data_IF_050664485214
#
_entry.id   IF_050664485214
#
_cell.length_a   1.000
_cell.length_b   1.000
_cell.length_c   1.000
_cell.angle_alpha   90.00
_cell.angle_beta   90.00
_cell.angle_gamma   90.00
#
_symmetry.space_group_name_H-M   'P 1'
#
loop_
_entity.id
_entity.type
_entity.pdbx_description
1 polymer ?
#
# COMPACT_ATOMS: atom_id res chain seq x y z
N UNK A 1 15.08 13.25 19.25
CA UNK A 1 13.78 14.50 18.57
C UNK A 1 13.14 13.19 18.32
N UNK A 2 11.49 13.26 19.02
CA UNK A 2 10.46 12.18 18.05
C UNK A 2 9.90 12.73 17.21
N UNK A 3 10.19 12.51 15.88
CA UNK A 3 9.81 13.22 14.72
C UNK A 3 8.32 12.59 14.55
N UNK A 4 7.13 12.80 13.81
CA UNK A 4 6.04 11.95 13.76
C UNK A 4 5.93 11.11 12.76
N UNK A 5 6.97 11.22 11.30
CA UNK A 5 7.98 10.39 10.54
C UNK A 5 7.99 9.36 11.27
N UNK A 6 8.30 9.13 12.83
CA UNK A 6 9.11 7.85 13.41
C UNK A 6 8.20 7.56 14.13
N UNK A 7 7.01 7.50 14.31
CA UNK A 7 6.11 7.61 15.41
C UNK A 7 4.92 6.67 14.67
N UNK A 8 4.66 5.70 14.92
CA UNK A 8 3.39 4.53 15.11
C UNK A 8 2.32 5.17 14.52
N UNK A 9 1.63 6.32 14.40
CA UNK A 9 0.70 7.31 13.78
C UNK A 9 0.48 7.53 12.95
N UNK A 10 2.22 7.75 12.54
CA UNK A 10 2.75 8.70 11.36
C UNK A 10 3.04 7.41 10.25
N UNK A 11 3.90 6.41 11.05
CA UNK A 11 3.38 5.23 10.16
C UNK A 11 2.56 4.78 9.47
N UNK A 12 1.37 4.50 10.41
CA UNK A 12 -0.17 4.46 10.22
C UNK A 12 -0.73 5.23 9.21
N UNK A 13 -0.74 6.43 9.33
CA UNK A 13 -1.15 7.49 8.28
C UNK A 13 -0.64 7.66 7.37
N UNK A 14 0.65 7.23 7.15
CA UNK A 14 1.62 7.40 5.81
C UNK A 14 0.95 5.96 4.70
N UNK A 15 0.72 4.81 5.73
CA UNK A 15 0.12 3.87 4.61
C UNK A 15 -1.19 4.03 4.53
N UNK A 16 -1.71 4.64 5.48
CA UNK A 16 -3.02 4.97 5.17
C UNK A 16 -3.39 6.14 3.77
N UNK A 17 -2.26 6.98 3.43
CA UNK A 17 -2.33 7.73 2.44
C UNK A 17 -1.85 7.00 1.28
N UNK A 18 -1.05 6.25 1.49
CA UNK A 18 -0.17 5.34 0.31
C UNK A 18 -1.74 4.29 -0.57
N UNK A 19 -2.61 4.14 0.61
CA UNK A 19 -3.36 3.10 -0.30
C UNK A 19 -4.58 4.07 -0.76
N UNK A 20 -4.77 5.29 0.15
CA UNK A 20 -5.32 6.64 -0.67
C UNK A 20 -4.98 6.99 -2.35
N UNK A 21 -3.69 7.15 -2.51
CA UNK A 21 -2.73 6.94 -3.52
C UNK A 21 -3.45 5.78 -4.64
N UNK A 22 -3.33 4.41 -4.41
CA UNK A 22 -3.62 3.79 -4.81
C UNK A 22 -5.17 3.62 -5.18
N UNK A 23 -6.40 4.39 -4.31
CA UNK A 23 -7.38 3.89 -5.06
C UNK A 23 -7.89 5.43 -5.89
N UNK A 24 -7.01 6.49 -6.04
CA UNK A 24 -6.59 7.63 -7.03
C UNK A 24 -6.48 6.85 -7.97
N UNK A 25 -5.39 6.04 -8.16
CA UNK A 25 -4.35 5.28 -9.04
C UNK A 25 -5.68 4.21 -10.09
N UNK A 26 -6.39 3.85 -9.45
CA UNK A 26 -7.62 2.79 -9.67
C UNK A 26 -8.08 3.46 -10.25
N UNK A 27 -8.63 4.50 -10.13
CA UNK A 27 -10.05 5.21 -10.50
C UNK A 27 -9.90 5.84 -11.89
N UNK A 28 -8.34 6.21 -12.33
CA UNK A 28 -7.81 6.54 -13.49
C UNK A 28 -7.39 5.63 -13.71
N UNK A 29 -7.49 4.39 -13.77
CA UNK A 29 -7.99 2.74 -14.82
C UNK A 29 -8.91 2.89 -14.79
N UNK A 30 -10.09 2.86 -14.47
CA UNK A 30 -11.21 2.28 -14.63
C UNK A 30 -11.67 3.95 -15.67
N UNK A 31 -11.63 4.65 -15.17
CA UNK A 31 -12.06 6.19 -16.29
C UNK A 31 -10.74 5.63 -18.00
N UNK A 32 -10.13 5.35 -18.14
CA UNK A 32 -9.44 4.74 -19.24
C UNK A 32 -10.49 3.69 -19.80
N UNK A 33 -10.98 2.82 -19.31
CA UNK A 33 -11.28 1.60 -19.25
C UNK A 33 -10.09 1.06 -19.45
N UNK A 34 -9.61 0.42 -18.38
CA UNK A 34 -8.88 -0.73 -18.28
C UNK A 34 -8.94 -1.51 -17.67
N UNK A 35 -10.12 -1.72 -17.11
CA UNK A 35 -10.99 -2.95 -16.62
C UNK A 35 -11.85 -3.66 -17.46
N UNK A 36 -12.43 -3.05 -18.76
CA UNK A 36 -13.27 -2.87 -19.73
C UNK A 36 -12.06 -3.83 -20.62
N UNK A 37 -10.76 -3.32 -20.44
CA UNK A 37 -9.81 -4.38 -21.49
C UNK A 37 -9.48 -5.54 -21.28
N UNK A 38 -9.23 -5.41 -19.56
CA UNK A 38 -8.53 -6.20 -19.26
C UNK A 38 -9.55 -7.49 -18.50
N UNK A 39 -10.55 -7.34 -18.14
CA UNK A 39 -11.59 -8.23 -17.36
C UNK A 39 -12.76 -8.39 -18.41
N UNK A 40 -12.81 -9.53 -19.51
CA UNK A 40 -13.66 -9.86 -19.99
C UNK A 40 -14.16 -11.30 -19.23
N UNK A 41 -15.55 -11.09 -18.80
CA UNK A 41 -15.51 -12.72 -18.35
C UNK A 41 -15.38 -12.53 -16.44
N UNK A 42 -15.60 -13.95 -16.11
CA UNK A 42 -15.44 -14.27 -14.45
C UNK A 42 -14.41 -14.04 -14.01
N UNK A 43 -13.21 -13.64 -14.84
CA UNK A 43 -12.19 -12.79 -14.10
C UNK A 43 -12.33 -11.72 -13.00
N UNK A 44 -13.28 -10.73 -13.75
CA UNK A 44 -13.81 -9.86 -12.68
C UNK A 44 -14.11 -9.84 -11.39
N UNK A 45 -15.35 -10.90 -11.50
CA UNK A 45 -15.80 -11.54 -10.11
C UNK A 45 -14.75 -11.96 -9.04
N UNK A 46 -13.80 -12.69 -9.52
CA UNK A 46 -12.70 -13.13 -8.83
C UNK A 46 -11.39 -12.28 -8.51
N UNK A 47 -11.24 -11.03 -9.27
CA UNK A 47 -10.36 -9.67 -8.88
C UNK A 47 -11.56 -9.01 -7.63
N UNK A 48 -12.26 -8.94 -8.03
CA UNK A 48 -13.00 -8.04 -6.72
C UNK A 48 -12.94 -9.09 -5.31
N UNK A 49 -13.35 -10.26 -5.63
CA UNK A 49 -12.94 -11.10 -4.38
C UNK A 49 -12.11 -11.01 -4.01
N UNK A 50 -10.55 -11.10 -4.49
CA UNK A 50 -9.47 -11.01 -3.86
C UNK A 50 -9.03 -9.64 -3.56
N UNK A 51 -9.41 -8.69 -4.13
CA UNK A 51 -9.19 -7.70 -3.76
C UNK A 51 -9.94 -6.65 -2.73
N UNK A 52 -10.90 -7.34 -2.40
CA UNK A 52 -11.57 -7.39 -1.31
C UNK A 52 -10.84 -7.88 0.20
N UNK A 53 -10.78 -9.03 -0.42
CA UNK A 53 -10.13 -10.02 0.82
C UNK A 53 -8.54 -9.22 1.38
N UNK A 54 -7.95 -8.80 0.13
CA UNK A 54 -6.75 -8.05 0.73
C UNK A 54 -6.88 -6.43 1.42
N UNK A 55 -8.04 -5.99 0.64
CA UNK A 55 -8.80 -4.63 1.69
C UNK A 55 -9.19 -4.53 3.32
N UNK A 56 -10.03 -6.29 3.10
CA UNK A 56 -10.10 -6.48 4.39
C UNK A 56 -8.84 -6.78 5.38
N UNK A 57 -8.02 -7.62 5.16
CA UNK A 57 -6.97 -8.05 5.67
C UNK A 57 -5.88 -6.80 5.82
N UNK A 58 -5.43 -5.86 4.89
CA UNK A 58 -5.15 -4.79 5.54
C UNK A 58 -5.67 -3.94 6.59
N UNK A 59 -7.18 -3.34 6.56
CA UNK A 59 -7.93 -3.04 7.42
C UNK A 59 -7.21 -3.50 8.51
N UNK A 60 -7.93 -4.82 8.74
CA UNK A 60 -7.77 -5.49 10.20
C UNK A 60 -6.61 -5.53 10.49
N UNK A 61 -5.51 -5.73 9.86
CA UNK A 61 -3.65 -5.59 10.25
C UNK A 61 -3.42 -3.85 10.74
N UNK A 62 -3.78 -3.24 10.03
CA UNK A 62 -3.71 -1.64 10.64
C UNK A 62 -4.45 -1.34 11.71
N UNK A 63 -5.72 -1.93 12.29
CA UNK A 63 -6.26 -1.71 13.65
C UNK A 63 -5.68 -2.45 14.79
N UNK A 64 -5.41 -4.00 14.09
CA UNK A 64 -4.43 -4.62 15.32
C UNK A 64 -3.28 -3.80 15.65
N UNK A 65 -2.28 -3.42 14.34
CA UNK A 65 -1.40 -2.79 14.52
C UNK A 65 -1.42 -1.00 15.28
N UNK A 66 -2.36 -0.47 15.48
CA UNK A 66 -2.73 0.76 16.19
C UNK A 66 -3.10 0.53 17.86
N UNK A 67 -3.77 -0.81 18.21
CA UNK A 67 -3.32 -1.06 19.18
C UNK A 67 -1.72 -1.48 19.75
N UNK A 68 -0.77 -1.43 18.77
CA UNK A 68 0.90 -1.88 19.28
C UNK A 68 1.13 -3.35 19.09
N UNK A 69 0.20 -3.96 18.56
CA UNK A 69 0.08 -5.21 17.87
C UNK A 69 1.37 -5.23 16.81
N UNK A 70 2.78 -5.82 17.33
CA UNK A 70 3.65 -5.70 16.33
C UNK A 70 3.68 -7.10 15.14
N UNK A 71 2.43 -8.22 15.48
CA UNK A 71 2.02 -9.14 14.08
C UNK A 71 1.18 -7.68 13.63
N UNK A 72 0.49 -7.38 13.96
CA UNK A 72 0.00 -6.12 12.80
C UNK A 72 0.74 -5.05 12.23
N UNK A 73 1.52 -4.76 12.60
CA UNK A 73 2.31 -4.30 11.90
C UNK A 73 3.26 -5.30 11.17
N UNK A 74 3.65 -6.07 11.38
CA UNK A 74 4.46 -6.97 10.47
C UNK A 74 3.11 -7.29 9.09
N UNK A 75 2.31 -7.51 9.19
CA UNK A 75 1.32 -8.19 8.04
C UNK A 75 0.90 -6.38 7.22
N UNK A 76 0.48 -5.15 8.22
CA UNK A 76 0.52 -4.42 7.26
C UNK A 76 1.58 -3.89 6.49
N UNK A 77 2.97 -4.14 7.03
CA UNK A 77 3.88 -3.56 6.41
C UNK A 77 4.24 -4.26 5.39
N UNK A 78 4.13 -5.60 5.22
CA UNK A 78 3.86 -6.51 4.16
C UNK A 78 3.04 -6.62 3.17
N UNK A 79 1.85 -6.07 3.50
CA UNK A 79 0.81 -6.34 2.45
C UNK A 79 0.78 -4.68 1.65
N UNK A 80 1.38 -3.26 2.51
CA UNK A 80 2.11 -2.39 1.51
C UNK A 80 2.82 -2.32 1.04
N UNK A 81 4.41 -2.96 1.06
CA UNK A 81 5.37 -3.54 0.48
C UNK A 81 4.72 -4.51 -0.99
N UNK A 82 4.09 -5.58 -0.28
CA UNK A 82 3.46 -6.55 -1.74
C UNK A 82 2.70 -5.73 -2.77
N UNK A 83 2.28 -4.41 -2.45
CA UNK A 83 0.74 -4.27 -3.33
C UNK A 83 0.41 -2.59 -3.61
N UNK A 84 1.25 -1.97 -2.78
CA UNK A 84 1.81 -0.21 -3.25
C UNK A 84 2.93 0.03 -3.16
N UNK A 85 3.96 -0.42 -3.10
CA UNK A 85 5.20 -1.08 -3.63
C UNK A 85 5.53 -1.73 -4.94
N UNK A 86 4.95 -3.14 -5.18
CA UNK A 86 4.92 -4.07 -6.00
C UNK A 86 3.97 -3.78 -7.34
N UNK A 87 3.48 -3.34 -7.03
CA UNK A 87 2.27 -3.20 -8.26
C UNK A 87 2.58 -1.68 -8.99
N UNK A 88 3.44 -0.88 -8.47
CA UNK A 88 3.42 0.31 -8.70
C UNK A 88 4.97 0.49 -9.42
N UNK A 89 6.27 -0.79 -9.19
CA UNK A 89 7.38 -0.80 -9.92
C UNK A 89 6.97 -1.98 -10.64
N UNK A 90 6.21 -2.76 -10.52
CA UNK A 90 5.82 -3.40 -12.14
C UNK A 90 4.90 -2.87 -12.89
N UNK A 91 4.43 -1.86 -12.74
CA UNK A 91 3.56 -0.69 -13.54
C UNK A 91 4.80 -0.11 -13.92
N UNK A 92 5.22 0.75 -13.72
CA UNK A 92 6.55 1.61 -13.90
C UNK A 92 7.38 0.83 -14.29
N UNK A 93 8.26 -0.17 -14.24
CA UNK A 93 9.15 -0.88 -14.93
C UNK A 93 8.89 -2.18 -15.74
N UNK A 94 7.82 -2.48 -15.40
CA UNK A 94 7.25 -4.06 -16.54
C UNK A 94 6.48 -3.77 -17.65
N UNK A 95 5.03 -2.91 -17.44
CA UNK A 95 3.90 -2.86 -17.91
C UNK A 95 4.08 -1.33 -18.43
N UNK A 96 4.60 -1.09 -19.36
CA UNK A 96 4.38 0.09 -20.11
C UNK A 96 4.12 0.41 -21.63
N UNK A 97 2.67 -0.56 -21.75
CA UNK A 97 1.96 -0.07 -23.49
C UNK A 97 1.80 1.28 -23.50
N UNK A 98 1.34 2.20 -24.70
CA UNK A 98 1.64 3.35 -24.98
C UNK A 98 0.98 4.42 -24.12
N UNK A 99 -0.72 3.88 -23.40
CA UNK A 99 -1.40 4.51 -22.37
C UNK A 99 -0.69 5.17 -21.03
N UNK A 100 0.67 4.22 -20.34
CA UNK A 100 0.78 4.64 -19.69
C UNK A 100 2.17 6.19 -19.98
N UNK A 101 1.94 6.57 -21.16
CA UNK A 101 2.09 8.09 -21.60
C UNK A 101 1.54 8.56 -21.15
N UNK A 102 0.17 8.96 -20.81
CA UNK A 102 -0.76 10.07 -19.50
C UNK A 102 -0.17 10.27 -18.40
N UNK A 103 -0.10 11.94 -18.83
CA UNK A 103 0.67 12.14 -16.97
C UNK A 103 0.24 11.90 -16.39
N UNK A 104 -1.08 11.72 -15.86
CA UNK A 104 -2.03 11.50 -14.83
C UNK A 104 -1.75 10.13 -14.53
N UNK A 105 -1.59 9.38 -15.01
CA UNK A 105 -1.25 8.06 -15.12
C UNK A 105 0.00 7.49 -14.17
N UNK A 106 1.27 8.28 -15.17
CA UNK A 106 2.69 8.66 -14.58
C UNK A 106 2.76 9.38 -12.97
N UNK A 107 1.64 10.29 -12.87
CA UNK A 107 2.04 11.11 -11.72
C UNK A 107 1.29 10.06 -10.56
N UNK A 108 0.21 9.39 -10.96
CA UNK A 108 -0.08 8.55 -10.28
C UNK A 108 0.35 7.00 -9.25
N UNK A 109 1.40 6.85 -10.50
CA UNK A 109 1.84 5.73 -10.18
C UNK A 109 3.48 6.41 -9.57
N UNK A 110 3.75 7.33 -9.54
CA UNK A 110 4.40 8.05 -8.86
C UNK A 110 4.32 8.33 -7.45
N UNK A 111 2.91 9.16 -6.83
CA UNK A 111 2.73 9.42 -5.85
C UNK A 111 2.50 8.29 -5.04
N UNK A 112 1.92 7.29 -6.01
CA UNK A 112 1.78 5.87 -4.83
C UNK A 112 3.17 5.09 -4.68
N UNK A 113 4.04 5.67 -5.25
CA UNK A 113 5.27 4.33 -5.33
C UNK A 113 6.05 5.59 -4.19
N UNK A 114 6.08 6.74 -4.23
CA UNK A 114 6.89 7.81 -3.10
C UNK A 114 6.01 7.37 -1.60
N UNK A 115 4.33 7.44 -1.82
CA UNK A 115 3.79 7.24 -0.25
C UNK A 115 4.12 6.06 -0.36
N UNK A 116 3.92 5.05 -0.67
CA UNK A 116 4.50 3.49 -0.84
C UNK A 116 6.10 3.40 0.04
N UNK A 117 6.42 3.80 -0.32
CA UNK A 117 8.03 3.87 0.06
C UNK A 117 8.41 4.65 1.56
N UNK A 118 7.81 5.67 1.39
CA UNK A 118 8.02 6.17 3.35
C UNK A 118 6.85 5.86 4.07
N UNK A 119 5.55 5.14 3.37
CA UNK A 119 4.85 4.17 4.46
C UNK A 119 5.85 2.71 5.20
N UNK A 120 6.45 2.03 3.58
CA UNK A 120 7.25 0.81 3.83
C UNK A 120 8.50 1.56 4.66
N UNK A 121 9.40 2.63 5.06
CA UNK A 121 10.50 3.23 5.95
C UNK A 121 9.75 3.66 7.30
N UNK A 122 8.34 3.85 6.99
CA UNK A 122 7.96 4.44 8.57
C UNK A 122 7.46 2.41 9.42
N UNK A 123 6.95 2.17 8.80
CA UNK A 123 6.57 0.94 9.02
C UNK A 123 8.05 -0.03 9.72
N UNK A 124 8.53 -0.24 9.21
CA UNK A 124 9.87 -0.86 9.06
C UNK A 124 10.67 -0.05 10.13
N UNK A 125 10.44 1.22 10.41
CA UNK A 125 11.38 1.88 11.47
C UNK A 125 10.39 1.79 12.92
N UNK A 126 8.94 1.50 13.11
CA UNK A 126 7.81 1.28 13.94
C UNK A 126 8.34 -0.57 14.29
N UNK A 127 8.38 -1.24 13.31
CA UNK A 127 8.80 -2.50 14.25
C UNK A 127 10.26 -2.71 14.54
N UNK A 128 11.20 -2.06 14.46
CA UNK A 128 12.47 -1.95 14.74
C UNK A 128 12.39 -1.45 16.32
N UNK A 129 11.48 -0.70 16.31
CA UNK A 129 11.49 0.08 17.89
C UNK A 129 10.50 -0.41 18.78
N UNK A 130 9.49 -1.35 18.18
CA UNK A 130 8.42 -2.63 18.80
C UNK A 130 9.87 -3.30 19.40
N UNK A 131 10.26 -4.06 18.46
CA UNK A 131 11.14 -5.02 18.98
C UNK A 131 11.98 -4.73 19.94
N UNK A 132 12.96 -3.49 19.91
CA UNK A 132 14.30 -2.93 21.24
C UNK A 132 12.68 -2.89 22.52
N UNK A 133 11.72 -2.33 22.55
CA UNK A 133 11.11 -2.38 23.78
C UNK A 133 10.41 -3.80 24.57
N UNK A 134 10.39 -4.86 23.59
CA UNK A 134 10.03 -5.93 23.99
C UNK A 134 11.53 -6.71 24.41
N UNK A 135 12.41 -6.32 24.01
CA UNK A 135 13.92 -6.96 24.60
C UNK A 135 14.23 -6.06 26.10
N UNK A 136 13.63 -5.20 26.53
CA UNK A 136 13.97 -4.71 27.15
C UNK A 136 13.34 -4.35 28.51
N UNK A 137 12.09 -5.95 28.76
CA UNK A 137 10.87 -5.75 29.12
C UNK A 137 11.79 -7.45 30.26
N UNK A 138 12.21 -7.32 31.45
CA UNK A 138 12.73 -8.31 32.06
C UNK A 138 12.33 -9.77 32.26
#
# INVERSE_FOLDING_TARGET
MKTWFTSLNGALALAALAWLSQLWRALIDATQGFYSNATAGSSLVTFTLVYTAFLAAWAYAMYSASGGNRGGLIVTFALNALFWLGISVGTLFFYCPGWCSNFAVNIANLSNLILGLLAGVALAMALRRQGAQTASKP
#
